data_IF_834163682266
#
_entry.id   IF_834163682266
#
_cell.length_a   1.000
_cell.length_b   1.000
_cell.length_c   1.000
_cell.angle_alpha   90.00
_cell.angle_beta   90.00
_cell.angle_gamma   90.00
#
_symmetry.space_group_name_H-M   'P 1'
#
loop_
_entity.id
_entity.type
_entity.pdbx_description
1 polymer ?
#
# COMPACT_ATOMS: atom_id res chain seq x y z
N UNK A 1 -4.40 -5.39 13.89
CA UNK A 1 -4.29 -4.03 13.50
C UNK A 1 -2.82 -3.84 12.83
N UNK A 2 -2.63 -3.10 12.13
CA UNK A 2 -1.40 -2.85 11.35
C UNK A 2 -1.26 -1.15 11.34
N UNK A 3 -0.37 -0.57 11.35
CA UNK A 3 -0.20 0.98 10.86
C UNK A 3 0.99 1.12 10.23
N UNK A 4 0.80 2.13 9.15
CA UNK A 4 2.25 2.08 8.41
C UNK A 4 2.21 3.52 7.78
N UNK A 5 3.22 4.22 7.95
CA UNK A 5 3.54 5.59 7.62
C UNK A 5 5.01 5.34 6.66
N UNK A 6 4.70 5.55 5.41
CA UNK A 6 5.93 5.61 4.33
C UNK A 6 6.11 6.96 3.92
N UNK A 7 7.24 7.59 3.56
CA UNK A 7 7.35 8.86 2.83
C UNK A 7 8.56 8.73 2.10
N UNK A 8 8.25 9.07 0.26
CA UNK A 8 9.28 8.59 -0.58
C UNK A 8 9.96 9.53 -0.88
N UNK A 9 10.88 9.95 -1.19
CA UNK A 9 11.08 11.49 -1.96
C UNK A 9 12.34 11.33 -2.89
N UNK A 10 12.09 11.60 -4.39
CA UNK A 10 12.35 11.49 -5.74
C UNK A 10 13.01 12.53 -5.61
N UNK A 11 14.52 13.45 -5.61
CA UNK A 11 15.02 14.53 -5.51
C UNK A 11 14.25 15.44 -5.06
N UNK A 12 14.22 16.73 -5.39
CA UNK A 12 13.48 17.89 -5.07
C UNK A 12 12.31 17.79 -5.95
N UNK A 13 12.26 16.97 -6.82
CA UNK A 13 10.78 16.71 -8.43
C UNK A 13 9.22 16.69 -7.51
N UNK A 14 9.44 15.55 -6.58
CA UNK A 14 8.69 14.23 -6.22
C UNK A 14 8.94 14.11 -4.78
N UNK A 15 7.67 14.06 -3.81
CA UNK A 15 7.37 14.10 -2.66
C UNK A 15 6.40 13.35 -2.44
N UNK A 16 6.30 11.70 -2.22
CA UNK A 16 5.18 11.46 -1.64
C UNK A 16 4.81 10.89 -0.06
N UNK A 17 3.57 11.34 0.49
CA UNK A 17 3.71 10.38 2.07
C UNK A 17 2.15 9.22 1.87
N UNK A 18 2.37 8.60 2.66
CA UNK A 18 1.67 7.19 2.48
C UNK A 18 1.48 7.00 4.27
N UNK A 19 -0.40 7.06 4.53
CA UNK A 19 -0.30 6.75 5.74
C UNK A 19 -0.98 5.93 5.65
N UNK A 20 -1.16 4.12 6.12
CA UNK A 20 -1.64 3.51 6.16
C UNK A 20 -2.58 3.02 7.63
N UNK A 21 -3.81 2.70 8.01
CA UNK A 21 -4.21 2.00 8.87
C UNK A 21 -5.38 0.85 8.43
N UNK A 22 -4.80 -0.67 8.70
CA UNK A 22 -5.42 -1.58 8.86
C UNK A 22 -6.23 -2.38 9.66
N UNK A 23 -6.86 -3.48 10.13
CA UNK A 23 -7.29 -3.98 10.81
C UNK A 23 -7.70 -5.44 10.20
N UNK A 24 -7.65 -6.58 10.61
CA UNK A 24 -7.66 -7.45 9.93
C UNK A 24 -7.98 -8.76 11.11
N UNK A 25 -9.21 -9.64 10.74
CA UNK A 25 -9.69 -10.80 11.81
C UNK A 25 -9.35 -12.09 10.85
N UNK A 26 -9.08 -13.18 12.02
CA UNK A 26 -8.39 -14.17 11.04
C UNK A 26 -8.74 -14.97 12.11
N UNK A 27 -8.67 -16.79 11.47
CA UNK A 27 -9.43 -17.63 12.10
C UNK A 27 -8.48 -18.78 11.66
N UNK A 28 -7.90 -19.18 12.32
CA UNK A 28 -6.73 -21.05 11.85
C UNK A 28 -7.57 -21.95 12.22
N UNK A 29 -7.42 -22.77 11.13
CA UNK A 29 -7.39 -24.36 10.76
C UNK A 29 -6.40 -24.95 11.10
N UNK A 30 -6.48 -25.98 10.82
CA UNK A 30 -5.02 -27.13 10.77
C UNK A 30 -3.94 -26.49 9.75
N UNK A 31 -4.64 -26.41 7.86
CA UNK A 31 -3.92 -25.71 7.34
C UNK A 31 -4.13 -24.53 6.76
N UNK A 32 -5.18 -24.16 6.89
CA UNK A 32 -5.80 -23.25 6.13
C UNK A 32 -6.62 -22.16 6.95
N UNK A 33 -6.02 -20.71 6.56
CA UNK A 33 -6.42 -19.43 7.64
C UNK A 33 -7.20 -18.53 6.71
N UNK A 34 -8.64 -18.95 6.54
CA UNK A 34 -9.59 -17.41 6.05
C UNK A 34 -8.93 -15.95 6.92
N UNK A 35 -9.01 -15.19 6.62
CA UNK A 35 -9.00 -13.74 6.89
C UNK A 35 -10.17 -12.95 6.13
N UNK A 36 -9.84 -11.71 6.95
CA UNK A 36 -10.77 -10.57 6.53
C UNK A 36 -10.53 -8.92 7.32
N UNK A 37 -10.64 -8.19 6.35
CA UNK A 37 -9.97 -6.90 7.04
C UNK A 37 -10.33 -5.61 6.36
N UNK A 38 -10.41 -4.34 7.06
CA UNK A 38 -10.68 -2.75 6.23
C UNK A 38 -9.59 -2.64 6.50
N UNK A 39 -9.39 -2.03 6.09
CA UNK A 39 -7.87 -0.62 5.87
C UNK A 39 -8.48 0.99 4.91
N UNK A 40 -7.88 1.77 5.90
CA UNK A 40 -7.85 2.98 5.15
C UNK A 40 -6.61 3.84 4.83
N UNK A 41 -6.69 3.93 3.58
CA UNK A 41 -5.29 5.18 3.06
C UNK A 41 -5.35 6.11 3.18
N UNK A 42 -4.22 6.93 3.44
CA UNK A 42 -4.07 8.51 2.96
C UNK A 42 -2.68 8.83 2.24
N UNK A 43 -2.85 9.43 1.08
CA UNK A 43 -1.80 9.46 -0.03
C UNK A 43 -1.61 11.10 0.05
N UNK A 44 -0.55 11.63 0.18
CA UNK A 44 -0.31 13.10 -0.56
C UNK A 44 0.80 13.24 -1.54
N UNK A 45 0.75 13.60 -2.63
CA UNK A 45 1.59 13.09 -3.40
C UNK A 45 1.70 15.00 -3.63
N UNK A 46 3.15 15.21 -3.64
CA UNK A 46 3.52 16.67 -4.03
C UNK A 46 4.53 16.92 -5.37
N UNK A 47 4.31 17.44 -6.22
CA UNK A 47 5.24 17.60 -7.53
C UNK A 47 5.73 19.43 -7.21
N UNK A 48 7.14 19.54 -7.43
CA UNK A 48 7.73 20.57 -7.42
C UNK A 48 8.27 20.61 -8.94
N UNK A 49 8.04 21.46 -9.98
CA UNK A 49 8.66 21.83 -11.00
C UNK A 49 8.70 22.95 -11.42
N UNK A 50 10.55 23.30 -12.18
CA UNK A 50 11.06 24.57 -12.25
C UNK A 50 10.54 25.03 -13.59
N UNK A 51 9.61 25.74 -14.23
CA UNK A 51 9.14 25.93 -15.59
C UNK A 51 9.83 26.45 -16.45
N UNK A 52 10.89 26.33 -17.43
CA UNK A 52 11.67 27.13 -17.79
C UNK A 52 11.03 27.97 -18.83
N UNK A 53 11.22 29.20 -19.38
CA UNK A 53 10.65 29.90 -20.69
C UNK A 53 11.96 30.61 -20.99
N UNK A 54 12.38 30.51 -22.28
CA UNK A 54 13.09 31.27 -23.11
C UNK A 54 13.07 32.61 -22.47
N UNK A 55 14.42 33.68 -22.08
CA UNK A 55 14.12 34.69 -21.87
C UNK A 55 13.49 35.24 -20.03
N UNK A 56 13.09 33.97 -19.49
CA UNK A 56 12.15 34.49 -17.87
C UNK A 56 12.81 33.42 -16.90
N UNK A 57 12.86 33.81 -15.63
CA UNK A 57 13.83 33.49 -14.75
C UNK A 57 12.56 32.17 -14.23
N UNK A 58 13.19 31.12 -13.99
CA UNK A 58 12.23 30.10 -13.80
C UNK A 58 11.31 30.32 -12.26
N UNK A 59 9.78 29.65 -13.30
CA UNK A 59 8.67 30.13 -12.24
C UNK A 59 8.61 28.77 -11.55
N UNK A 60 8.62 28.41 -10.26
CA UNK A 60 8.41 27.29 -9.48
C UNK A 60 6.74 26.94 -9.32
N UNK A 61 6.46 26.02 -9.51
CA UNK A 61 5.11 25.09 -9.85
C UNK A 61 5.11 23.99 -8.68
N UNK A 62 4.38 24.09 -7.68
CA UNK A 62 4.16 23.52 -6.60
C UNK A 62 2.64 22.78 -6.68
N UNK A 63 2.54 21.51 -6.86
CA UNK A 63 1.14 20.88 -6.81
C UNK A 63 1.29 19.89 -6.13
N UNK A 64 0.17 19.94 -5.36
CA UNK A 64 -0.29 18.65 -4.04
C UNK A 64 -1.55 18.11 -4.73
N UNK A 65 -1.26 16.70 -4.84
CA UNK A 65 -2.63 15.51 -4.75
C UNK A 65 -2.61 14.98 -3.37
N UNK A 66 -4.03 15.14 -3.28
CA UNK A 66 -4.67 14.12 -1.90
C UNK A 66 -5.44 12.85 -2.44
N UNK A 67 -5.23 12.28 -2.12
CA UNK A 67 -6.36 11.06 -1.88
C UNK A 67 -6.45 10.01 -0.72
N UNK A 68 -7.61 9.39 -0.47
CA UNK A 68 -8.56 8.67 0.43
C UNK A 68 -8.79 7.60 -0.14
N UNK A 69 -8.47 6.45 0.48
CA UNK A 69 -9.17 5.71 0.08
C UNK A 69 -9.93 4.39 1.12
N UNK A 70 -10.42 3.92 0.97
CA UNK A 70 -11.26 2.52 2.13
C UNK A 70 -10.40 1.50 1.04
N UNK A 71 -10.07 0.34 1.52
CA UNK A 71 -9.88 -1.34 1.53
C UNK A 71 -10.45 -2.40 2.07
N UNK A 72 -11.18 -3.05 1.42
CA UNK A 72 -12.08 -4.07 1.90
C UNK A 72 -10.73 -5.70 1.28
N UNK A 73 -10.58 -6.48 2.37
CA UNK A 73 -9.32 -7.28 1.95
C UNK A 73 -10.29 -8.66 2.65
N UNK A 74 -10.16 -9.57 1.28
CA UNK A 74 -10.50 -11.01 1.51
C UNK A 74 -9.53 -11.70 1.51
N UNK A 75 -9.33 -13.00 2.16
CA UNK A 75 -7.89 -13.71 1.79
C UNK A 75 -7.81 -15.05 2.44
N UNK A 76 -6.90 -15.76 1.96
CA UNK A 76 -6.75 -17.23 2.64
C UNK A 76 -5.27 -17.36 2.74
N UNK A 77 -4.80 -17.58 3.35
CA UNK A 77 -3.81 -18.97 4.09
C UNK A 77 -3.46 -19.73 3.71
N UNK A 78 -2.96 -20.50 3.03
CA UNK A 78 -2.72 -22.04 3.17
C UNK A 78 -1.13 -22.48 3.90
N UNK A 79 -1.51 -22.70 5.11
CA UNK A 79 0.50 -23.40 5.35
C UNK A 79 0.26 -25.02 5.18
N UNK A 80 0.82 -25.60 4.19
CA UNK A 80 0.72 -27.45 4.17
C UNK A 80 1.99 -27.47 4.97
N UNK A 81 2.84 -26.85 5.54
CA UNK A 81 3.78 -27.33 6.39
C UNK A 81 4.03 -26.20 7.21
N UNK A 82 4.73 -26.40 8.55
CA UNK A 82 5.02 -25.31 9.63
C UNK A 82 6.01 -24.12 9.26
N UNK A 83 7.08 -24.38 7.41
CA UNK A 83 7.67 -23.28 7.37
C UNK A 83 7.20 -22.59 5.95
N UNK A 84 6.44 -23.22 5.44
CA UNK A 84 5.74 -22.65 4.46
C UNK A 84 4.25 -22.09 4.70
N UNK A 85 4.28 -21.09 4.19
CA UNK A 85 3.01 -20.26 3.97
C UNK A 85 2.51 -19.89 2.24
N UNK A 86 1.46 -20.25 1.83
CA UNK A 86 1.01 -19.68 0.65
C UNK A 86 0.01 -18.80 0.67
N UNK A 87 0.08 -17.40 0.56
CA UNK A 87 -1.32 -17.06 0.66
C UNK A 87 -1.64 -15.70 -0.23
N UNK A 88 -3.20 -15.80 -0.55
CA UNK A 88 -3.74 -14.95 -1.75
C UNK A 88 -4.93 -13.99 -0.93
N UNK A 89 -4.84 -13.38 -1.51
CA UNK A 89 -6.04 -12.23 -1.15
C UNK A 89 -6.50 -10.95 -2.06
N UNK A 90 -7.83 -10.85 -2.20
CA UNK A 90 -8.39 -9.91 -2.98
C UNK A 90 -8.98 -8.95 -2.21
N UNK A 91 -8.36 -7.37 -2.83
CA UNK A 91 -8.25 -6.42 -2.31
C UNK A 91 -9.79 -5.11 -3.08
N UNK A 92 -10.34 -4.75 -2.65
CA UNK A 92 -11.96 -3.66 -3.34
C UNK A 92 -11.66 -2.85 -2.70
N UNK A 93 -11.31 -1.54 -3.25
CA UNK A 93 -10.91 -0.45 -3.36
C UNK A 93 -11.18 0.44 -3.84
N UNK A 94 -10.50 1.42 -4.32
CA UNK A 94 -10.59 2.49 -5.54
C UNK A 94 -10.47 1.83 -7.14
N UNK A 95 -9.33 1.06 -6.88
CA UNK A 95 -8.93 -0.39 -7.02
C UNK A 95 -9.05 -1.40 -6.72
N UNK A 96 -9.33 -2.64 -7.97
CA UNK A 96 -9.25 -3.94 -7.58
C UNK A 96 -8.14 -4.55 -7.38
N UNK A 97 -7.43 -5.39 -6.94
CA UNK A 97 -6.25 -6.12 -6.82
C UNK A 97 -6.34 -7.44 -6.00
N UNK A 98 -5.66 -8.43 -6.62
CA UNK A 98 -5.22 -9.42 -6.89
C UNK A 98 -4.22 -9.81 -6.19
N UNK A 99 -3.70 -10.62 -4.91
CA UNK A 99 -2.39 -10.51 -4.63
C UNK A 99 -2.06 -12.24 -4.24
N UNK A 100 -1.27 -12.84 -4.58
CA UNK A 100 -0.76 -14.25 -4.32
C UNK A 100 0.77 -14.05 -4.04
N UNK A 101 1.12 -14.84 -2.80
CA UNK A 101 2.72 -14.93 -2.22
C UNK A 101 2.89 -16.40 -1.59
N UNK A 102 4.32 -16.63 -1.57
CA UNK A 102 5.02 -17.75 -1.22
C UNK A 102 5.46 -16.94 0.27
N UNK A 103 5.89 -17.21 1.31
CA UNK A 103 6.90 -17.48 2.38
C UNK A 103 7.23 -18.35 2.65
N UNK A 104 8.72 -18.48 2.93
CA UNK A 104 9.58 -19.97 3.11
C UNK A 104 10.55 -19.31 4.27
N UNK A 105 10.02 -20.27 5.35
CA UNK A 105 10.82 -19.37 6.77
C UNK A 105 12.10 -21.07 7.08
N UNK A 106 13.09 -20.31 6.83
CA UNK A 106 14.11 -21.53 6.90
C UNK A 106 15.23 -20.86 8.97
N UNK A 107 15.82 -21.72 8.99
CA UNK A 107 15.72 -21.34 10.52
C UNK A 107 17.43 -21.34 10.31
#
# INVERSE_FOLDING_TARGET
AALSYHQFKAGDILKSSHFSMSVLASKSFIFVTPYIGVAYDINSMTFEYDYEAEGLDPIPIEQTIKANSARLTLGLTISPFPFVKIFGDYNIGTFNEVTAGLAVSIR
#
